data_IF_022481132277
#
_entry.id   IF_022481132277
#
_cell.length_a   1.000
_cell.length_b   1.000
_cell.length_c   1.000
_cell.angle_alpha   90.00
_cell.angle_beta   90.00
_cell.angle_gamma   90.00
#
_symmetry.space_group_name_H-M   'P 1'
#
loop_
_entity.id
_entity.type
_entity.pdbx_description
1 polymer ?
#
# COMPACT_ATOMS: atom_id res chain seq x y z
N UNK A 1 13.22 14.64 -7.76
CA UNK A 1 12.82 13.13 -7.17
C UNK A 1 13.52 12.37 -5.51
N UNK A 2 12.70 12.37 -4.73
CA UNK A 2 13.32 11.30 -3.62
C UNK A 2 13.28 10.60 -3.94
N UNK A 3 14.12 9.40 -3.67
CA UNK A 3 13.96 8.11 -4.38
C UNK A 3 13.44 7.36 -2.73
N UNK A 4 13.96 7.65 -1.81
CA UNK A 4 13.67 6.94 -0.87
C UNK A 4 12.34 6.81 -0.61
N UNK A 5 11.57 8.25 -0.02
CA UNK A 5 10.04 8.23 -0.11
C UNK A 5 9.42 7.80 -1.24
N UNK A 6 9.85 7.36 -2.11
CA UNK A 6 9.35 6.41 -3.45
C UNK A 6 9.14 5.42 -3.39
N UNK A 7 10.37 4.67 -2.72
CA UNK A 7 10.54 3.39 -2.98
C UNK A 7 9.64 2.85 -1.54
N UNK A 8 9.75 3.50 -0.48
CA UNK A 8 8.80 3.41 0.66
C UNK A 8 7.34 2.94 -0.15
N UNK A 9 7.02 4.16 -0.78
CA UNK A 9 5.35 4.63 -0.67
C UNK A 9 5.46 3.08 -1.91
N UNK A 10 5.94 2.98 -3.09
CA UNK A 10 5.67 1.66 -3.93
C UNK A 10 5.53 0.04 -2.73
N UNK A 11 6.68 0.07 -1.92
CA UNK A 11 6.43 -1.24 -1.25
C UNK A 11 5.37 -1.11 -0.79
N UNK A 12 5.04 0.51 0.47
CA UNK A 12 3.34 0.16 1.01
C UNK A 12 2.52 0.13 0.15
N UNK A 13 2.08 0.55 -1.39
CA UNK A 13 1.09 0.22 -1.55
C UNK A 13 0.88 -1.43 -2.05
N UNK A 14 2.03 -1.70 -2.83
CA UNK A 14 2.11 -3.24 -2.94
C UNK A 14 1.21 -3.83 -1.86
N UNK A 15 2.26 -4.11 -0.64
CA UNK A 15 2.24 -5.00 0.64
C UNK A 15 0.95 -4.65 1.27
N UNK A 16 0.45 -3.18 1.00
CA UNK A 16 -1.30 -2.94 1.55
C UNK A 16 -2.08 -3.89 0.77
N UNK A 17 -2.09 -3.66 -0.73
CA UNK A 17 -2.93 -4.72 -1.81
C UNK A 17 -3.20 -5.83 -1.21
N UNK A 18 -1.58 -6.16 -1.03
CA UNK A 18 -1.82 -8.21 -0.45
C UNK A 18 -2.78 -8.24 0.56
N UNK A 19 -2.49 -7.47 1.45
CA UNK A 19 -2.71 -7.21 3.01
C UNK A 19 -4.77 -7.48 3.10
N UNK A 20 -4.57 -6.32 2.38
CA UNK A 20 -5.97 -6.24 1.71
C UNK A 20 -6.86 -7.20 1.12
N UNK A 21 -6.42 -7.84 0.21
CA UNK A 21 -6.70 -9.16 -0.81
C UNK A 21 -6.60 -10.73 -0.21
N UNK A 22 -6.09 -10.58 1.13
CA UNK A 22 -5.77 -11.17 1.95
C UNK A 22 -7.17 -11.35 3.22
N UNK A 23 -7.29 -10.47 3.39
CA UNK A 23 -8.62 -9.80 4.59
C UNK A 23 -9.50 -10.37 3.83
N UNK A 24 -9.74 -10.03 2.54
CA UNK A 24 -10.93 -10.23 1.70
C UNK A 24 -11.38 -11.81 1.29
N UNK A 25 -10.36 -12.64 1.58
CA UNK A 25 -10.32 -13.87 1.38
C UNK A 25 -10.37 -14.39 -0.53
N UNK A 26 -9.25 -13.16 -0.97
CA UNK A 26 -9.36 -13.67 -2.20
C UNK A 26 -8.63 -14.68 -3.16
N UNK A 27 -8.97 -15.69 -4.02
CA UNK A 27 -8.41 -16.80 -4.63
C UNK A 27 -7.10 -16.57 -4.87
N UNK A 28 -6.70 -15.12 -5.33
CA UNK A 28 -5.28 -15.20 -6.39
C UNK A 28 -4.66 -15.01 -4.74
N UNK A 29 -4.45 -14.48 -3.42
CA UNK A 29 -3.80 -13.73 -2.46
C UNK A 29 -3.34 -15.12 -1.43
N UNK A 30 -1.64 -14.93 -1.31
CA UNK A 30 -1.05 -15.93 -0.69
C UNK A 30 -2.18 -16.17 0.67
N UNK A 31 -2.46 -17.04 1.00
CA UNK A 31 -2.78 -17.89 1.94
C UNK A 31 -2.11 -17.72 3.24
N UNK A 32 -2.51 -17.14 4.34
CA UNK A 32 -1.36 -16.51 5.91
C UNK A 32 -2.63 -16.69 6.84
N UNK A 33 -2.37 -16.01 8.36
CA UNK A 33 -3.09 -15.87 9.57
C UNK A 33 -3.73 -14.83 9.45
N UNK A 34 -3.60 -13.68 8.18
CA UNK A 34 -4.41 -12.75 7.82
C UNK A 34 -5.69 -12.84 7.30
N UNK A 35 -5.82 -13.64 6.50
CA UNK A 35 -6.93 -14.31 5.29
C UNK A 35 -8.19 -14.31 6.16
N UNK A 36 -9.39 -13.99 5.65
CA UNK A 36 -10.92 -13.72 5.85
C UNK A 36 -10.49 -12.84 7.12
N UNK A 37 -9.88 -12.41 7.26
CA UNK A 37 -10.00 -11.54 8.83
C UNK A 37 -9.99 -10.18 7.92
N UNK A 38 -10.83 -9.33 9.06
CA UNK A 38 -11.28 -7.77 8.57
C UNK A 38 -10.48 -6.59 9.18
N UNK A 39 -9.80 -6.77 9.96
CA UNK A 39 -8.56 -6.20 10.42
C UNK A 39 -8.03 -5.87 9.60
N UNK A 40 -7.06 -7.25 8.78
CA UNK A 40 -6.22 -7.07 7.89
C UNK A 40 -7.16 -6.17 6.33
N UNK A 41 -7.99 -6.50 6.20
CA UNK A 41 -8.80 -5.39 5.28
C UNK A 41 -8.18 -3.84 5.40
N UNK A 42 -8.39 -3.30 6.87
CA UNK A 42 -7.88 -1.90 6.76
C UNK A 42 -7.37 -1.36 7.34
N UNK A 43 -5.97 -2.76 7.47
CA UNK A 43 -5.11 -2.70 7.68
C UNK A 43 -4.24 -1.81 6.35
N UNK A 44 -4.43 -3.03 5.39
CA UNK A 44 -3.56 -3.24 4.12
C UNK A 44 -4.51 -1.51 3.55
N UNK A 45 -5.74 -1.64 3.44
CA UNK A 45 -6.73 -0.32 3.11
C UNK A 45 -5.95 0.80 3.53
N UNK A 46 -5.76 1.08 4.82
CA UNK A 46 -4.49 2.42 5.17
C UNK A 46 -3.54 2.63 5.00
N UNK A 47 -2.52 0.88 4.87
CA UNK A 47 -1.08 1.00 4.02
C UNK A 47 -1.24 1.21 2.66
N UNK A 48 -2.22 0.70 1.95
CA UNK A 48 -2.22 0.96 0.49
C UNK A 48 -2.62 2.75 0.10
N UNK A 49 -3.34 3.24 0.93
CA UNK A 49 -3.34 4.79 0.52
C UNK A 49 -2.21 5.85 1.48
N UNK A 50 -1.69 5.23 2.34
CA UNK A 50 -0.61 5.58 2.59
C UNK A 50 0.32 5.65 1.44
N UNK A 51 1.07 4.74 0.88
CA UNK A 51 1.85 4.27 0.07
C UNK A 51 1.48 5.16 -1.11
N UNK A 52 0.55 4.92 -2.16
CA UNK A 52 0.28 5.87 -2.78
C UNK A 52 0.13 7.30 -2.42
N UNK A 53 -0.11 8.31 -1.33
CA UNK A 53 0.06 9.58 -0.70
C UNK A 53 1.73 9.84 -1.28
N UNK A 54 2.58 8.67 -0.35
CA UNK A 54 3.87 9.20 -0.66
C UNK A 54 4.45 9.01 -2.02
N UNK A 55 3.94 8.17 -2.50
CA UNK A 55 4.00 8.13 -4.42
C UNK A 55 3.78 9.64 -4.91
N UNK A 56 2.74 9.82 -4.86
CA UNK A 56 2.10 11.17 -5.48
C UNK A 56 3.11 12.01 -4.87
N UNK A 57 3.11 12.76 -3.71
CA UNK A 57 4.19 13.38 -3.14
C UNK A 57 5.80 13.62 -3.34
N UNK A 58 6.28 12.13 -3.75
CA UNK A 58 7.19 12.18 -4.19
C UNK A 58 7.42 12.36 -5.85
N UNK A 59 7.07 12.22 -7.06
CA UNK A 59 6.39 12.35 -8.32
C UNK A 59 6.01 14.07 -8.21
N UNK A 60 5.41 14.68 -7.62
CA UNK A 60 5.15 15.84 -7.29
C UNK A 60 6.84 16.69 -7.52
N UNK A 61 6.76 17.58 -8.26
CA UNK A 61 8.15 18.14 -8.45
C UNK A 61 8.07 19.62 -7.62
N UNK A 62 8.73 20.06 -6.85
CA UNK A 62 8.86 21.86 -6.18
C UNK A 62 8.05 22.15 -7.42
N UNK A 63 7.07 22.94 -7.58
CA UNK A 63 6.74 24.16 -9.16
C UNK A 63 8.02 25.12 -8.47
N UNK A 64 8.94 25.44 -9.62
CA UNK A 64 9.51 26.42 -9.45
C UNK A 64 8.53 27.74 -9.06
N UNK A 65 8.91 28.36 -7.99
CA UNK A 65 8.38 29.61 -8.19
C UNK A 65 9.80 30.35 -8.30
#
# INVERSE_FOLDING_TARGET
MRIGPLVLGVLLLGAGLVWTAQGFNLPFAPRSFMTADRAWVVIGAVAALGGAVLIGRSLRRPSAG
#
